data_IF_254915987784
#
_entry.id   IF_254915987784
#
_cell.length_a   1.000
_cell.length_b   1.000
_cell.length_c   1.000
_cell.angle_alpha   90.00
_cell.angle_beta   90.00
_cell.angle_gamma   90.00
#
_symmetry.space_group_name_H-M   'P 1'
#
loop_
_entity.id
_entity.type
_entity.pdbx_description
1 polymer ?
#
# COMPACT_ATOMS: atom_id res chain seq x y z
N UNK A 1 11.67 -1.43 -8.30
CA UNK A 1 10.87 -2.61 -7.42
C UNK A 1 11.37 -3.86 -7.70
N UNK A 2 11.38 -4.68 -8.56
CA UNK A 2 12.26 -5.60 -8.30
C UNK A 2 13.65 -5.74 -7.48
N UNK A 3 14.66 -4.81 -7.27
CA UNK A 3 15.48 -5.57 -6.90
C UNK A 3 15.24 -4.92 -5.38
N UNK A 4 14.21 -3.96 -5.22
CA UNK A 4 13.56 -3.80 -3.39
C UNK A 4 13.00 -5.15 -3.41
N UNK A 5 12.28 -5.99 -3.60
CA UNK A 5 11.43 -7.34 -3.44
C UNK A 5 12.72 -7.95 -3.55
N UNK A 6 13.87 -7.92 -4.12
CA UNK A 6 14.84 -9.53 -3.64
C UNK A 6 15.66 -8.99 -2.30
N UNK A 7 15.68 -7.37 -1.93
CA UNK A 7 16.54 -6.97 -0.96
C UNK A 7 14.97 -7.32 0.33
N UNK A 8 13.91 -6.64 0.02
CA UNK A 8 13.12 -7.48 1.36
C UNK A 8 12.72 -8.81 1.95
N UNK A 9 13.38 -9.41 0.70
CA UNK A 9 12.98 -11.22 0.78
C UNK A 9 14.32 -12.12 1.34
N UNK A 10 15.34 -11.69 0.95
CA UNK A 10 16.89 -11.63 1.27
C UNK A 10 16.82 -12.00 2.70
N UNK A 11 16.72 -13.64 3.42
CA UNK A 11 16.47 -13.94 4.37
C UNK A 11 15.63 -13.80 5.33
N UNK A 12 14.56 -13.08 4.79
CA UNK A 12 13.47 -12.63 5.68
C UNK A 12 12.42 -13.48 5.91
N UNK A 13 11.65 -14.14 6.79
CA UNK A 13 10.66 -14.99 6.94
C UNK A 13 9.42 -14.43 6.87
N UNK A 14 8.94 -13.39 6.72
CA UNK A 14 8.16 -12.77 6.55
C UNK A 14 8.22 -11.38 6.01
N UNK A 15 7.51 -10.52 5.24
CA UNK A 15 7.35 -9.27 4.98
C UNK A 15 6.53 -8.59 5.19
N UNK A 16 6.13 -7.16 5.81
CA UNK A 16 5.22 -6.33 6.11
C UNK A 16 5.23 -5.19 4.91
N UNK A 17 4.53 -4.60 4.76
CA UNK A 17 4.05 -3.64 3.81
C UNK A 17 3.12 -2.55 4.77
N UNK A 18 4.67 -1.71 5.13
CA UNK A 18 3.72 -0.04 6.06
C UNK A 18 3.70 0.98 4.65
N UNK A 19 2.44 1.20 4.59
CA UNK A 19 2.19 2.19 3.54
C UNK A 19 2.14 3.59 4.36
N UNK A 20 2.73 4.41 4.04
CA UNK A 20 2.94 6.23 3.79
C UNK A 20 1.90 6.69 3.00
N UNK A 21 1.09 7.50 3.86
CA UNK A 21 0.10 8.04 2.46
C UNK A 21 1.12 9.40 1.73
N UNK A 22 2.21 9.71 2.97
CA UNK A 22 2.72 11.12 2.30
C UNK A 22 4.02 10.43 1.52
N UNK A 23 3.88 9.43 1.02
CA UNK A 23 4.67 9.34 -0.20
C UNK A 23 4.20 10.05 -1.23
N UNK A 24 3.00 9.54 -1.51
CA UNK A 24 2.49 10.70 -2.69
C UNK A 24 2.26 12.20 -2.93
N UNK A 25 2.46 12.62 -4.10
CA UNK A 25 2.65 14.20 -4.21
C UNK A 25 1.42 14.64 -3.36
N UNK A 26 2.19 15.68 -2.53
CA UNK A 26 1.33 16.66 -1.43
C UNK A 26 -0.73 17.35 -2.78
N UNK A 27 -0.25 16.96 -3.64
CA UNK A 27 -1.47 17.52 -4.31
C UNK A 27 -2.67 16.56 -4.74
N UNK A 28 -2.17 15.16 -3.75
CA UNK A 28 -3.35 13.84 -3.93
C UNK A 28 -3.33 13.61 -2.14
N UNK A 29 -2.88 13.93 -1.57
CA UNK A 29 -2.83 13.82 0.08
C UNK A 29 -2.94 14.86 0.57
N UNK A 30 -3.66 15.78 0.92
CA UNK A 30 -4.10 16.63 1.85
C UNK A 30 -4.33 16.42 3.07
N UNK A 31 -4.66 15.48 3.13
CA UNK A 31 -4.54 15.05 4.53
C UNK A 31 -3.76 13.93 4.94
N UNK A 32 -2.58 14.42 5.23
CA UNK A 32 -1.36 14.08 5.87
C UNK A 32 -0.72 15.09 6.87
N UNK A 33 -0.80 15.15 7.76
CA UNK A 33 0.55 15.95 9.14
C UNK A 33 1.71 16.58 8.02
N UNK A 34 2.15 15.97 6.93
CA UNK A 34 3.63 16.36 6.56
C UNK A 34 3.79 16.28 4.56
N UNK A 35 2.66 17.27 4.37
CA UNK A 35 2.62 17.19 2.95
C UNK A 35 3.66 17.33 2.29
N UNK A 36 4.51 16.35 1.61
CA UNK A 36 5.54 16.63 0.86
C UNK A 36 5.75 17.01 -0.94
N UNK A 37 5.99 17.90 -1.23
CA UNK A 37 6.29 18.09 -3.07
C UNK A 37 6.83 16.97 -3.89
N UNK A 38 6.81 16.76 -4.58
CA UNK A 38 7.75 16.07 -5.74
C UNK A 38 7.43 14.11 -5.36
N UNK A 39 6.31 13.46 -4.56
CA UNK A 39 6.50 12.35 -4.58
C UNK A 39 5.38 11.52 -5.24
N UNK A 40 5.17 10.15 -5.04
CA UNK A 40 4.77 9.66 -6.37
C UNK A 40 3.02 9.94 -6.92
N UNK A 41 3.14 9.68 -7.49
CA UNK A 41 1.19 9.97 -8.80
C UNK A 41 0.76 8.85 -7.95
N UNK A 42 -0.43 8.82 -8.00
CA UNK A 42 -1.36 7.70 -7.11
C UNK A 42 -1.35 6.74 -8.37
N UNK A 43 -1.28 6.44 -9.52
CA UNK A 43 -1.03 5.40 -10.85
C UNK A 43 0.30 4.60 -10.14
N UNK A 44 0.99 5.15 -9.76
CA UNK A 44 2.49 4.91 -9.43
C UNK A 44 2.52 4.14 -8.16
N UNK A 45 1.74 4.36 -7.23
CA UNK A 45 1.74 3.63 -6.05
C UNK A 45 0.79 2.20 -6.29
N UNK A 46 -0.51 3.00 -6.67
CA UNK A 46 -1.43 1.49 -6.98
C UNK A 46 -0.62 0.41 -8.14
N UNK A 47 0.26 1.26 -9.11
CA UNK A 47 1.08 0.15 -9.60
C UNK A 47 2.36 -0.61 -8.77
N UNK A 48 2.55 0.21 -7.43
CA UNK A 48 3.87 -1.01 -6.72
C UNK A 48 3.06 -1.59 -6.08
N UNK A 49 1.89 -1.45 -5.42
CA UNK A 49 1.01 -2.25 -4.47
C UNK A 49 0.40 -3.42 -5.22
N UNK A 50 0.23 -3.62 -6.50
CA UNK A 50 0.17 -4.80 -7.38
C UNK A 50 1.46 -5.47 -7.62
N UNK A 51 2.48 -4.84 -7.66
CA UNK A 51 3.80 -5.58 -8.07
C UNK A 51 4.27 -5.84 -6.56
N UNK A 52 3.95 -5.55 -5.23
CA UNK A 52 4.03 -6.25 -3.98
C UNK A 52 3.65 -7.04 -3.45
N UNK A 53 2.13 -6.95 -4.23
CA UNK A 53 0.95 -7.88 -3.41
C UNK A 53 1.02 -9.11 -4.22
N UNK A 54 1.69 -9.24 -5.08
CA UNK A 54 1.43 -10.13 -6.73
C UNK A 54 2.44 -11.30 -6.04
N UNK A 55 3.69 -10.37 -5.78
CA UNK A 55 5.16 -10.94 -5.83
C UNK A 55 5.11 -12.27 -4.68
N UNK A 56 4.62 -12.22 -3.57
CA UNK A 56 4.86 -12.98 -2.34
C UNK A 56 3.49 -13.07 -1.81
N UNK A 57 3.48 -13.68 -0.77
CA UNK A 57 2.36 -13.94 0.65
C UNK A 57 2.90 -12.39 1.27
N UNK A 58 2.34 -11.60 1.81
CA UNK A 58 2.60 -10.70 2.87
C UNK A 58 2.23 -10.88 4.02
N UNK A 59 3.05 -10.83 5.65
CA UNK A 59 2.52 -11.41 6.96
C UNK A 59 1.61 -10.26 7.15
N UNK A 60 1.05 -8.88 6.72
CA UNK A 60 -0.14 -7.98 6.48
C UNK A 60 0.78 -6.60 6.70
N UNK A 61 -0.12 -5.66 6.72
CA UNK A 61 -0.12 -4.35 6.18
C UNK A 61 -0.47 -3.45 6.83
N UNK A 62 -0.01 -2.27 7.03
CA UNK A 62 -0.33 -0.71 7.53
C UNK A 62 -0.44 0.01 6.81
N UNK A 63 -1.94 1.38 7.29
CA UNK A 63 -1.43 2.82 6.58
C UNK A 63 -1.85 3.41 7.15
N UNK A 64 -0.82 4.36 7.51
CA UNK A 64 0.14 5.49 8.01
C UNK A 64 -0.12 6.98 8.00
N UNK A 65 0.00 8.22 8.48
CA UNK A 65 -0.29 9.17 8.24
C UNK A 65 -1.77 10.12 7.64
N UNK A 66 -2.07 9.37 7.49
CA UNK A 66 -3.89 9.73 7.33
C UNK A 66 -4.18 11.09 8.77
N UNK A 67 -4.72 12.07 8.29
CA UNK A 67 -4.60 13.01 9.48
C UNK A 67 -6.09 13.42 8.92
N UNK A 68 -7.53 13.10 9.83
CA UNK A 68 -8.76 13.40 8.79
C UNK A 68 -9.05 15.03 9.24
N UNK A 69 -9.01 15.50 10.03
CA UNK A 69 -8.54 17.25 10.23
C UNK A 69 -7.75 18.21 9.21
N UNK A 70 -6.83 17.25 7.98
CA UNK A 70 -6.26 17.88 7.20
C UNK A 70 -6.91 17.42 5.98
N UNK A 71 -8.06 15.94 5.93
CA UNK A 71 -8.79 15.44 4.71
C UNK A 71 -9.96 16.52 4.13
N UNK A 72 -9.25 17.43 3.18
CA UNK A 72 -10.74 18.08 2.45
C UNK A 72 -10.96 17.05 2.03
N UNK A 73 -12.49 16.98 1.82
CA UNK A 73 -13.38 15.99 0.81
C UNK A 73 -12.68 14.41 1.26
N UNK A 74 -12.11 14.17 2.14
CA UNK A 74 -11.59 12.44 2.20
C UNK A 74 -10.92 11.94 1.28
N UNK A 75 -9.91 12.58 0.07
CA UNK A 75 -9.48 12.78 -0.42
C UNK A 75 -8.23 11.63 -0.16
N UNK A 76 -8.14 11.82 0.60
CA UNK A 76 -6.33 10.55 1.23
C UNK A 76 -6.97 9.60 1.98
N UNK A 77 -7.88 9.59 2.83
CA UNK A 77 -8.68 8.62 3.21
C UNK A 77 -9.16 7.39 1.90
N UNK A 78 -9.73 8.01 0.93
CA UNK A 78 -10.05 7.22 -0.27
C UNK A 78 -9.04 6.87 -0.90
N UNK A 79 -7.78 7.36 -1.00
CA UNK A 79 -6.64 6.61 -1.93
C UNK A 79 -6.09 5.67 -0.93
N UNK A 80 -5.69 5.66 0.87
CA UNK A 80 -5.72 5.16 1.31
C UNK A 80 -6.16 3.77 1.63
N UNK A 81 -7.64 3.94 1.13
CA UNK A 81 -9.03 3.04 1.33
C UNK A 81 -8.79 2.14 0.13
N UNK A 82 -8.40 3.16 -0.98
CA UNK A 82 -8.05 1.93 -2.39
C UNK A 82 -6.27 1.42 -2.65
N UNK A 83 -5.62 2.14 -1.78
CA UNK A 83 -4.22 0.73 -1.21
C UNK A 83 -4.81 -0.27 -0.58
N UNK A 84 -5.18 0.01 0.52
CA UNK A 84 -5.75 -1.48 1.34
C UNK A 84 -6.53 -2.31 0.29
N UNK A 85 -7.38 -1.48 -0.66
CA UNK A 85 -8.37 -2.81 -1.04
C UNK A 85 -7.69 -3.36 -2.66
N UNK A 86 -7.20 -2.95 -2.74
CA UNK A 86 -6.06 -3.05 -4.22
C UNK A 86 -4.98 -3.95 -3.71
N UNK A 87 -4.40 -3.94 -2.54
CA UNK A 87 -3.75 -4.82 -2.17
C UNK A 87 -4.01 -6.10 -1.24
N UNK A 88 -5.42 -6.27 -0.68
CA UNK A 88 -6.21 -7.34 0.07
C UNK A 88 -6.95 -8.00 -1.82
N UNK A 89 -6.98 -7.22 -2.59
CA UNK A 89 -7.19 -8.06 -4.01
C UNK A 89 -6.38 -8.80 -4.58
N UNK A 90 -5.34 -8.47 -4.98
CA UNK A 90 -4.34 -8.80 -5.29
C UNK A 90 -3.70 -10.21 -4.91
N UNK A 91 -3.58 -10.10 -3.23
CA UNK A 91 -3.10 -11.02 -2.59
C UNK A 91 -4.58 -12.19 -3.00
N UNK A 92 -5.60 -12.20 -2.82
CA UNK A 92 -6.76 -13.39 -3.02
C UNK A 92 -6.84 -13.88 -4.61
N UNK A 93 -6.27 -12.38 -5.43
CA UNK A 93 -6.29 -12.86 -7.23
C UNK A 93 -4.82 -13.92 -7.21
N UNK A 94 -3.88 -13.61 -6.49
CA UNK A 94 -2.62 -14.04 -6.86
C UNK A 94 -2.60 -15.63 -5.53
N UNK A 95 -3.30 -16.02 -4.58
CA UNK A 95 -3.62 -17.05 -4.06
C UNK A 95 -2.77 -16.74 -3.12
N UNK A 96 -3.06 -15.60 -2.14
CA UNK A 96 -1.30 -15.21 -1.53
C UNK A 96 -2.31 -15.61 0.12
N UNK A 97 -3.74 -15.22 0.01
CA UNK A 97 -4.34 -15.33 1.35
C UNK A 97 -4.88 -16.88 1.53
N UNK A 98 -4.81 -17.46 2.59
CA UNK A 98 -5.25 -18.37 3.14
C UNK A 98 -7.21 -18.54 2.55
N UNK A 99 -6.75 -20.10 1.61
CA UNK A 99 -8.14 -20.27 1.74
C UNK A 99 -9.17 -21.25 2.07
N UNK A 100 -10.66 -20.98 2.73
CA UNK A 100 -10.77 -21.90 3.72
C UNK A 100 -10.54 -23.22 2.86
N UNK A 101 -10.29 -23.91 3.50
CA UNK A 101 -10.90 -25.51 3.78
C UNK A 101 -11.94 -26.13 3.08
N UNK A 102 -12.08 -26.20 1.34
CA UNK A 102 -13.75 -26.55 0.94
C UNK A 102 -14.04 -28.19 1.65
N UNK A 103 -15.40 -27.18 2.62
CA UNK A 103 -15.84 -28.13 3.71
C UNK A 103 -16.87 -29.32 3.08
#
# INVERSE_FOLDING_TARGET
AQRALDVAWDGADAVWLSFDVDCLDAAFVPGTGWPEPGGFLPREVLKFIQIIADAAPLAGMEVVECSPPYDNAEITALIATRVICDTLGCLVRSGHLPRRADS
#
